data_IF_103595281090
#
_entry.id   IF_103595281090
#
_cell.length_a   1.000
_cell.length_b   1.000
_cell.length_c   1.000
_cell.angle_alpha   90.00
_cell.angle_beta   90.00
_cell.angle_gamma   90.00
#
_symmetry.space_group_name_H-M   'P 1'
#
loop_
_entity.id
_entity.type
_entity.pdbx_description
1 polymer ?
#
# COMPACT_ATOMS: atom_id res chain seq x y z
N UNK A 1 -2.39 -1.86 -30.62
CA UNK A 1 -3.32 -2.47 -29.43
C UNK A 1 -2.28 -2.72 -28.02
N UNK A 2 -2.35 -1.94 -27.24
CA UNK A 2 -1.88 -1.87 -25.58
C UNK A 2 -2.61 -3.07 -24.97
N UNK A 3 -1.80 -4.11 -24.76
CA UNK A 3 -1.99 -4.65 -23.36
C UNK A 3 -1.50 -4.25 -22.29
N UNK A 4 -1.86 -4.29 -21.36
CA UNK A 4 -1.19 -4.11 -19.46
C UNK A 4 -0.68 -5.30 -19.61
N UNK A 5 0.40 -5.26 -18.87
CA UNK A 5 1.58 -6.50 -18.77
C UNK A 5 1.72 -6.12 -17.42
N UNK A 6 1.10 -6.64 -16.33
CA UNK A 6 1.27 -7.47 -14.84
C UNK A 6 3.35 -7.17 -15.02
N UNK A 7 3.42 -6.31 -14.41
CA UNK A 7 5.61 -6.27 -13.90
C UNK A 7 5.24 -6.04 -12.58
N UNK A 8 6.58 -7.20 -11.65
CA UNK A 8 6.86 -7.24 -10.40
C UNK A 8 8.13 -6.54 -10.23
N UNK A 9 8.41 -5.91 -9.88
CA UNK A 9 9.75 -4.91 -9.41
C UNK A 9 10.35 -5.46 -7.98
N UNK A 10 11.68 -5.98 -8.16
CA UNK A 10 12.51 -6.79 -7.12
C UNK A 10 13.55 -5.48 -6.75
N UNK A 11 13.43 -5.08 -5.74
CA UNK A 11 14.45 -3.76 -5.33
C UNK A 11 15.49 -4.95 -4.71
N UNK A 12 16.77 -4.65 -4.86
CA UNK A 12 17.89 -5.36 -3.52
C UNK A 12 18.10 -3.76 -3.20
N UNK A 13 18.57 -3.96 -1.71
CA UNK A 13 19.23 -3.15 -1.43
C UNK A 13 20.25 -3.44 0.33
N UNK A 14 21.23 -3.76 -0.26
CA UNK A 14 22.14 -4.24 0.51
C UNK A 14 22.38 -5.85 1.04
N UNK A 15 22.20 -6.47 0.24
CA UNK A 15 21.80 -8.18 0.55
C UNK A 15 19.96 -8.39 0.57
N UNK A 16 19.11 -7.38 1.10
CA UNK A 16 17.94 -8.14 1.28
C UNK A 16 17.22 -7.47 -0.40
N UNK A 17 16.54 -7.92 -0.88
CA UNK A 17 15.63 -8.39 -2.21
C UNK A 17 14.19 -8.26 -0.83
N UNK A 18 13.47 -6.87 -1.80
CA UNK A 18 12.27 -6.85 -1.75
C UNK A 18 11.19 -7.25 -3.06
N UNK A 19 10.13 -7.66 -2.95
CA UNK A 19 9.12 -7.92 -4.56
C UNK A 19 8.24 -7.19 -3.73
N UNK A 20 8.35 -6.09 -5.31
CA UNK A 20 6.91 -4.95 -4.89
C UNK A 20 6.14 -5.24 -6.04
N UNK A 21 4.99 -6.21 -5.42
CA UNK A 21 3.94 -6.60 -6.27
C UNK A 21 2.69 -5.08 -6.85
N UNK A 22 1.99 -5.43 -7.76
CA UNK A 22 0.76 -5.06 -7.92
C UNK A 22 -0.22 -4.68 -6.86
N UNK A 23 -0.61 -5.92 -5.81
CA UNK A 23 -1.11 -5.75 -5.13
C UNK A 23 -0.88 -4.89 -3.71
N UNK A 24 0.65 -4.71 -4.10
CA UNK A 24 1.41 -4.20 -2.51
C UNK A 24 1.26 -2.84 -3.34
N UNK A 25 1.59 -1.98 -3.85
CA UNK A 25 1.00 -0.86 -4.94
C UNK A 25 0.23 -0.64 -4.63
N UNK A 26 -1.24 -1.12 -4.56
CA UNK A 26 -2.35 -0.75 -5.00
C UNK A 26 -3.33 -0.45 -3.21
N UNK A 27 -2.47 -1.37 -2.23
CA UNK A 27 -2.32 -0.94 -0.62
C UNK A 27 -1.97 -0.04 -0.03
N UNK A 28 -0.59 0.66 -1.05
CA UNK A 28 0.26 1.29 -0.60
C UNK A 28 -0.69 2.76 -1.17
N UNK A 29 -1.53 2.70 -2.19
CA UNK A 29 -1.66 4.08 -2.72
C UNK A 29 -3.37 4.75 -1.71
N UNK A 30 -3.50 3.99 -0.89
CA UNK A 30 -4.65 4.19 -0.31
C UNK A 30 -4.02 4.71 1.29
N UNK A 31 -2.78 5.23 1.32
CA UNK A 31 -2.11 5.65 2.22
C UNK A 31 -3.26 7.27 3.27
N UNK A 32 -3.38 7.96 2.05
CA UNK A 32 -4.58 8.85 2.21
C UNK A 32 -5.58 8.75 3.56
N UNK A 33 -6.36 7.49 3.23
CA UNK A 33 -7.40 6.67 4.21
C UNK A 33 -7.16 6.50 5.17
N UNK A 34 -5.78 5.85 5.23
CA UNK A 34 -5.64 5.21 6.23
C UNK A 34 -3.89 5.63 7.16
N UNK A 35 -3.79 6.86 8.12
CA UNK A 35 -3.12 7.24 8.63
C UNK A 35 -1.79 6.26 9.26
N UNK A 36 -2.19 4.67 9.70
CA UNK A 36 -1.08 3.99 10.32
C UNK A 36 -0.36 3.68 9.01
N UNK A 37 -0.77 3.80 7.82
CA UNK A 37 -0.34 3.40 6.65
C UNK A 37 0.69 4.10 6.04
N UNK A 38 0.29 5.74 6.08
CA UNK A 38 1.26 6.82 5.84
C UNK A 38 2.45 6.68 6.68
N UNK A 39 1.72 6.56 8.12
CA UNK A 39 2.64 6.77 8.74
C UNK A 39 4.15 5.49 9.15
N UNK A 40 3.71 4.57 8.67
CA UNK A 40 4.63 3.46 8.62
C UNK A 40 5.52 3.31 7.50
N UNK A 41 5.09 4.04 6.04
CA UNK A 41 5.41 4.42 5.10
C UNK A 41 6.78 4.98 5.57
N UNK A 42 6.21 6.14 6.10
CA UNK A 42 7.02 7.53 6.65
C UNK A 42 8.42 7.01 7.39
N UNK A 43 7.87 6.37 8.89
CA UNK A 43 8.67 6.27 9.55
C UNK A 43 9.51 4.86 9.15
N UNK A 44 9.20 3.38 8.95
CA UNK A 44 9.61 2.70 8.27
C UNK A 44 10.59 2.36 7.39
N UNK A 45 9.70 2.99 6.31
CA UNK A 45 10.12 2.93 4.75
C UNK A 45 8.97 1.75 4.02
N UNK A 46 8.95 1.69 2.68
CA UNK A 46 8.51 0.91 2.03
C UNK A 46 9.11 -0.84 2.26
N UNK A 47 10.09 -1.19 2.84
CA UNK A 47 10.64 -2.33 3.19
C UNK A 47 10.13 -3.09 4.03
N UNK A 48 9.94 -2.36 4.61
CA UNK A 48 9.18 -2.20 6.48
C UNK A 48 7.63 -2.79 6.28
N UNK A 49 7.19 -2.22 5.43
CA UNK A 49 5.83 -2.28 5.09
C UNK A 49 5.08 -3.48 4.13
N UNK A 50 6.04 -3.52 3.15
CA UNK A 50 6.15 -4.94 2.65
C UNK A 50 5.85 -6.26 3.24
N UNK A 51 7.62 -6.70 4.15
CA UNK A 51 7.53 -7.00 5.25
C UNK A 51 5.87 -7.29 6.14
N UNK A 52 5.58 -6.39 6.53
CA UNK A 52 4.74 -6.57 7.47
C UNK A 52 3.07 -7.12 6.55
N UNK A 53 2.77 -6.72 5.05
CA UNK A 53 1.60 -6.78 4.56
C UNK A 53 1.94 -8.46 4.05
N UNK A 54 3.60 -9.32 3.86
CA UNK A 54 3.66 -10.47 3.92
C UNK A 54 3.24 -11.18 5.22
N UNK A 55 3.69 -11.09 6.32
CA UNK A 55 3.38 -11.32 7.74
C UNK A 55 1.82 -11.12 7.63
N UNK A 56 0.94 -9.93 7.26
CA UNK A 56 -0.42 -10.03 7.32
C UNK A 56 -1.16 -11.32 6.41
N UNK A 57 -0.60 -11.63 5.27
CA UNK A 57 -1.09 -12.34 4.73
C UNK A 57 -0.69 -14.05 5.58
N UNK A 58 0.13 -14.12 6.17
CA UNK A 58 0.63 -15.49 7.10
C UNK A 58 -0.54 -15.25 8.13
N UNK A 59 -0.08 -14.16 8.85
CA UNK A 59 -1.80 -14.25 10.02
C UNK A 59 -2.92 -14.73 9.56
N UNK A 60 -3.65 -14.42 8.29
CA UNK A 60 -4.62 -14.69 7.65
C UNK A 60 -4.85 -16.07 7.35
N UNK A 61 -4.00 -16.82 6.88
CA UNK A 61 -3.49 -18.16 6.98
C UNK A 61 -3.64 -18.95 8.38
N UNK A 62 -3.13 -17.92 9.80
CA UNK A 62 -3.31 -18.71 10.81
C UNK A 62 -1.49 -18.92 11.36
N UNK A 63 -0.98 -18.56 10.28
CA UNK A 63 0.66 -18.77 10.68
C UNK A 63 1.12 -18.21 11.82
N UNK A 64 1.20 -16.94 11.79
CA UNK A 64 1.82 -15.83 12.60
C UNK A 64 0.95 -15.25 13.55
N UNK A 65 1.14 -14.82 14.56
CA UNK A 65 0.04 -14.23 15.41
C UNK A 65 0.43 -12.35 15.13
N UNK A 66 -0.55 -11.46 15.66
CA UNK A 66 -0.07 -9.72 15.39
C UNK A 66 1.04 -9.45 16.08
N UNK A 67 1.64 -10.30 17.72
CA UNK A 67 2.47 -10.05 18.35
C UNK A 67 3.78 -10.82 17.67
N UNK A 68 3.90 -11.28 17.07
CA UNK A 68 4.94 -12.00 15.73
C UNK A 68 5.28 -11.05 15.05
N UNK A 69 3.86 -10.45 14.46
CA UNK A 69 4.58 -9.38 13.58
C UNK A 69 5.18 -8.02 14.12
N UNK A 70 4.70 -8.07 15.09
CA UNK A 70 5.40 -6.72 16.25
C UNK A 70 6.70 -6.66 16.65
N UNK A 71 7.13 -8.01 16.64
CA UNK A 71 8.71 -8.87 17.12
C UNK A 71 9.04 -8.70 15.94
N UNK A 72 8.40 -8.86 14.29
CA UNK A 72 9.42 -9.17 13.57
C UNK A 72 9.97 -7.96 12.48
N UNK A 73 8.63 -7.25 12.35
CA UNK A 73 8.71 -6.03 11.87
C UNK A 73 9.10 -5.05 12.46
N UNK A 74 9.92 -4.82 13.65
CA UNK A 74 10.11 -3.99 14.95
C UNK A 74 9.21 -2.58 14.76
N UNK A 75 7.91 -3.00 14.97
CA UNK A 75 6.77 -2.36 15.10
C UNK A 75 6.45 -2.38 16.87
N UNK A 76 5.45 -1.41 17.32
CA UNK A 76 5.18 -0.96 18.57
C UNK A 76 3.70 -1.93 18.02
N UNK A 77 2.99 -2.60 19.15
CA UNK A 77 2.31 -3.99 19.54
C UNK A 77 1.11 -2.96 18.88
N UNK A 78 0.81 -1.60 18.93
CA UNK A 78 -0.60 -1.16 18.92
C UNK A 78 -0.80 -0.66 17.18
N UNK A 79 0.98 0.12 16.95
CA UNK A 79 1.14 0.21 15.39
C UNK A 79 0.64 -1.26 14.28
N UNK A 80 1.15 -2.43 15.13
CA UNK A 80 1.25 -3.32 13.99
C UNK A 80 -0.41 -4.24 14.23
N UNK A 81 -0.80 -3.73 15.59
CA UNK A 81 -2.23 -4.29 15.40
C UNK A 81 -3.58 -3.20 13.94
N UNK A 82 -3.18 -1.78 14.53
CA UNK A 82 -3.72 -0.90 13.38
C UNK A 82 -3.44 -1.46 11.98
N UNK A 83 -2.17 -1.64 11.74
CA UNK A 83 -1.88 -1.75 10.46
C UNK A 83 -2.60 -3.06 10.10
N UNK A 84 -2.77 -4.35 10.48
CA UNK A 84 -3.47 -4.99 10.42
C UNK A 84 -4.55 -4.85 10.19
N UNK A 85 -5.12 -4.08 11.15
CA UNK A 85 -6.77 -4.02 10.79
C UNK A 85 -6.50 -3.26 9.42
N UNK A 86 -6.63 -2.01 9.31
CA UNK A 86 -6.18 -1.17 8.33
C UNK A 86 -6.22 -2.69 6.63
N UNK A 87 -4.61 -3.19 7.08
CA UNK A 87 -5.02 -4.34 6.00
C UNK A 87 -6.41 -4.96 5.68
N UNK A 88 -6.53 -5.46 6.22
CA UNK A 88 -8.18 -6.20 6.48
C UNK A 88 -9.05 -5.32 6.04
N UNK A 89 -9.33 -4.09 6.56
CA UNK A 89 -10.20 -3.38 5.68
C UNK A 89 -10.15 -3.13 3.91
N UNK A 90 -9.21 -3.26 4.15
CA UNK A 90 -8.38 -3.06 1.86
C UNK A 90 -8.63 -4.25 1.55
N UNK A 91 -8.16 -5.25 2.15
CA UNK A 91 -8.69 -6.38 1.60
C UNK A 91 -9.59 -7.14 1.83
N UNK A 92 -10.96 -6.62 2.91
CA UNK A 92 -12.00 -7.11 2.52
C UNK A 92 -12.70 -6.30 1.43
N UNK A 93 -11.77 -5.40 0.44
CA UNK A 93 -12.88 -5.19 -0.73
C UNK A 93 -12.69 -6.55 -1.93
N UNK A 94 -12.71 -7.11 -1.15
CA UNK A 94 -12.75 -8.96 -2.34
C UNK A 94 -14.02 -9.72 -2.46
N UNK A 95 -14.82 -8.88 -2.37
CA UNK A 95 -16.57 -9.14 -2.94
C UNK A 95 -17.10 -8.42 -3.56
N UNK A 96 -16.32 -7.50 -4.53
CA UNK A 96 -16.74 -6.97 -5.66
C UNK A 96 -15.40 -6.83 -6.42
N UNK A 97 -15.52 -8.02 -7.51
CA UNK A 97 -14.32 -7.85 -8.59
C UNK A 97 -14.00 -6.39 -9.37
N UNK A 98 -13.71 -5.26 -8.33
CA UNK A 98 -12.89 -4.52 -8.66
C UNK A 98 -11.87 -4.56 -9.32
N UNK A 99 -12.13 -4.36 -11.12
CA UNK A 99 -11.01 -4.77 -12.16
C UNK A 99 -10.13 -3.63 -12.28
N UNK A 100 -8.77 -3.98 -12.46
CA UNK A 100 -7.36 -3.12 -11.97
C UNK A 100 -8.02 -1.58 -13.04
N UNK A 101 -7.84 -0.87 -11.78
CA UNK A 101 -7.75 0.90 -12.46
C UNK A 101 -6.80 0.51 -13.04
N UNK A 102 -6.95 0.84 -14.94
CA UNK A 102 -5.83 1.03 -15.30
C UNK A 102 -6.04 2.84 -15.65
N UNK A 103 -5.37 3.92 -15.09
CA UNK A 103 -5.17 4.92 -15.62
C UNK A 103 -4.12 5.23 -16.97
N UNK A 104 -5.63 5.86 -17.68
CA UNK A 104 -4.89 6.69 -18.97
C UNK A 104 -3.86 8.00 -18.74
N UNK A 105 -3.63 8.70 -19.81
CA UNK A 105 -2.67 10.05 -19.30
C UNK A 105 -3.49 10.67 -19.70
N UNK A 106 -4.93 10.61 -20.13
CA UNK A 106 -6.67 11.29 -19.94
C UNK A 106 -6.61 11.70 -18.87
N UNK A 107 -6.57 11.20 -17.76
CA UNK A 107 -7.27 10.75 -16.64
C UNK A 107 -6.91 11.95 -15.79
N UNK A 108 -5.24 12.47 -16.00
CA UNK A 108 -4.73 13.63 -15.58
C UNK A 108 -4.70 15.26 -15.94
N UNK A 109 -6.34 14.73 -17.44
CA UNK A 109 -5.93 16.09 -17.95
C UNK A 109 -7.08 17.19 -17.87
N UNK A 110 -7.71 16.78 -16.60
CA UNK A 110 -9.61 17.19 -16.95
C UNK A 110 -9.49 17.85 -15.28
N UNK A 111 -8.77 18.00 -14.69
CA UNK A 111 -8.80 18.62 -13.37
C UNK A 111 -7.40 19.81 -12.74
N UNK A 112 -6.43 19.79 -14.14
CA UNK A 112 -5.30 20.88 -13.80
C UNK A 112 -5.79 22.28 -14.02
N UNK A 113 -6.85 22.59 -14.56
CA UNK A 113 -7.23 23.94 -14.91
C UNK A 113 -8.28 24.26 -14.12
N UNK A 114 -8.75 23.60 -13.29
CA UNK A 114 -9.84 24.53 -11.97
C UNK A 114 -9.04 24.64 -10.93
N UNK A 115 -8.01 24.18 -10.68
CA UNK A 115 -7.47 24.24 -9.32
C UNK A 115 -6.08 25.62 -9.42
N UNK A 116 -5.81 26.30 -10.88
CA UNK A 116 -5.35 27.21 -11.04
C UNK A 116 -6.16 28.74 -11.04
N UNK A 117 -7.24 28.50 -10.92
CA UNK A 117 -8.32 29.40 -10.93
C UNK A 117 -8.57 30.26 -9.45
N UNK A 118 -8.37 29.34 -8.43
CA UNK A 118 -8.71 29.91 -7.33
C UNK A 118 -7.29 30.86 -6.78
N UNK A 119 -6.49 31.27 -7.33
CA UNK A 119 -5.07 31.62 -6.56
C UNK A 119 -4.93 33.27 -7.21
N UNK A 120 -6.18 33.92 -8.11
CA UNK A 120 -5.65 35.50 -8.38
C UNK A 120 -6.92 36.10 -7.95
N UNK A 121 -7.39 36.41 -6.98
CA UNK A 121 -8.02 37.56 -6.63
C UNK A 121 -7.88 38.07 -5.32
N UNK A 122 -6.93 39.17 -5.56
CA UNK A 122 -6.82 40.60 -4.93
C UNK A 122 -7.48 41.93 -5.32
#
# INVERSE_FOLDING_TARGET
MYAAEEFELSITVRETEVTITPELVEVIAQEDGYPTIERVLNEHGITTFALVYDLVKAHAAGDVTIRQIADLADLSTGTAYDLVEALYSIRSLGDDESSPMTYTPGDFDAAADDLLAEIDDE
#
